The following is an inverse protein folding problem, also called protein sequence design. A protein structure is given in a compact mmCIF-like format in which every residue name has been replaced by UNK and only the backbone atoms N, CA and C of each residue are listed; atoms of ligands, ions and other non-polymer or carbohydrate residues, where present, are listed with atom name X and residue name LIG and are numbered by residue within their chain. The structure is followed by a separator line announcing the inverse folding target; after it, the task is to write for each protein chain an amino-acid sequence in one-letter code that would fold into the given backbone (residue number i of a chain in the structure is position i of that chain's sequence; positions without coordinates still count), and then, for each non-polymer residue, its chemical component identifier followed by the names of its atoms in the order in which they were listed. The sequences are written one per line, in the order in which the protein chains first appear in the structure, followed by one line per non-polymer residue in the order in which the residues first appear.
data_IF_174235106337
#
_entry.id   IF_174235106337
#
_cell.length_a   1.000
_cell.length_b   1.000
_cell.length_c   1.000
_cell.angle_alpha   90.00
_cell.angle_beta   90.00
_cell.angle_gamma   90.00
#
_symmetry.space_group_name_H-M   'P 1'
#
loop_
_entity.id
_entity.type
_entity.pdbx_description
1 polymer ?
#
# COMPACT_ATOMS: atom_id res chain seq x y z
N UNK A 1 -7.41 32.26 -5.41
CA UNK A 1 -8.81 32.57 -4.87
C UNK A 1 -9.58 30.70 -5.53
N UNK A 2 -10.12 30.20 -4.52
CA UNK A 2 -10.51 30.49 -3.16
C UNK A 2 -10.31 29.68 -1.52
N UNK A 3 -10.12 30.11 -0.72
CA UNK A 3 -10.21 29.63 0.53
C UNK A 3 -11.86 29.69 0.69
N UNK A 4 -11.99 28.31 1.72
CA UNK A 4 -12.79 28.25 2.69
C UNK A 4 -12.20 27.04 3.28
N UNK A 5 -11.83 27.51 4.62
CA UNK A 5 -12.67 27.11 6.35
C UNK A 5 -14.32 26.55 6.22
N UNK A 6 -14.20 25.46 7.31
CA UNK A 6 -13.90 25.69 8.64
C UNK A 6 -14.00 24.54 9.17
N UNK A 7 -13.24 24.61 10.41
CA UNK A 7 -13.43 23.34 11.34
C UNK A 7 -14.66 22.74 12.03
N UNK A 8 -15.29 21.97 12.67
CA UNK A 8 -16.19 21.48 13.40
C UNK A 8 -15.27 20.26 14.57
N UNK A 9 -14.80 20.68 15.36
CA UNK A 9 -14.48 19.64 16.15
C UNK A 9 -15.97 19.68 17.36
N UNK A 10 -16.69 18.40 17.25
CA UNK A 10 -17.35 18.13 18.45
C UNK A 10 -16.46 17.60 19.62
N UNK A 11 -16.38 17.94 20.31
CA UNK A 11 -15.70 17.60 21.59
C UNK A 11 -16.63 18.33 22.99
N UNK A 12 -17.66 17.20 23.40
CA UNK A 12 -18.12 17.39 24.79
C UNK A 12 -18.86 16.42 25.37
N UNK A 13 -18.83 15.77 26.36
CA UNK A 13 -19.20 15.13 27.41
C UNK A 13 -20.76 15.19 27.59
N UNK A 14 -21.87 14.49 28.23
CA UNK A 14 -22.12 14.77 29.03
C UNK A 14 -23.42 14.78 29.17
N UNK A 15 -24.64 14.30 29.13
CA UNK A 15 -26.01 13.91 29.91
C UNK A 15 -26.21 12.49 29.59
N UNK A 16 -26.26 12.13 31.06
CA UNK A 16 -27.26 10.87 31.71
C UNK A 16 -28.70 11.44 31.44
N UNK A 17 -29.44 10.94 30.94
CA UNK A 17 -30.90 10.61 31.15
C UNK A 17 -31.27 9.69 32.11
N UNK A 18 -31.67 9.87 33.08
CA UNK A 18 -32.06 9.07 34.15
C UNK A 18 -33.32 8.99 34.15
N UNK A 19 -34.35 8.27 33.67
CA UNK A 19 -35.87 8.21 34.21
C UNK A 19 -36.41 6.69 34.77
N UNK A 20 -36.73 6.83 36.26
CA UNK A 20 -36.93 5.11 36.42
C UNK A 20 -38.74 5.48 35.80
N UNK A 21 -39.07 4.15 35.26
CA UNK A 21 -39.34 2.98 36.68
C UNK A 21 -39.86 1.85 36.01
N UNK A 22 -39.74 0.51 36.71
CA UNK A 22 -40.71 -0.12 37.87
C UNK A 22 -40.46 -1.54 37.52
N UNK A 23 -40.67 -1.77 39.27
CA UNK A 23 -40.71 -3.65 40.03
C UNK A 23 -39.98 -4.46 38.66
N UNK A 24 -38.80 -4.99 39.02
CA UNK A 24 -38.94 -6.30 39.48
C UNK A 24 -37.20 -7.40 40.24
N UNK A 25 -37.17 -7.76 41.47
CA UNK A 25 -35.93 -8.44 41.84
C UNK A 25 -34.89 -8.85 41.39
N UNK A 26 -33.54 -8.28 42.18
CA UNK A 26 -32.18 -9.02 41.44
C UNK A 26 -31.97 -10.01 41.04
N UNK A 27 -31.57 -10.71 40.20
CA UNK A 27 -31.23 -11.95 39.44
C UNK A 27 -30.03 -11.37 39.58
N UNK A 28 -28.70 -11.42 39.81
CA UNK A 28 -27.22 -11.42 39.37
C UNK A 28 -26.99 -12.19 38.78
N UNK A 29 -27.55 -12.46 37.48
CA UNK A 29 -26.87 -13.20 36.48
C UNK A 29 -25.73 -12.31 35.85
N UNK A 30 -24.45 -12.22 35.96
CA UNK A 30 -22.98 -11.68 35.72
C UNK A 30 -23.70 -11.86 34.31
N UNK A 31 -23.55 -11.38 33.06
CA UNK A 31 -23.88 -11.58 31.71
C UNK A 31 -22.41 -12.42 31.73
N UNK A 32 -22.05 -13.30 31.49
CA UNK A 32 -20.96 -14.06 31.10
C UNK A 32 -20.06 -13.54 29.27
N UNK A 33 -19.88 -12.33 29.71
CA UNK A 33 -19.08 -11.12 28.25
C UNK A 33 -17.66 -12.51 27.92
N UNK A 34 -18.01 -13.28 26.95
CA UNK A 34 -17.67 -14.34 26.52
C UNK A 34 -17.68 -14.13 25.24
N UNK A 35 -16.61 -13.67 24.64
CA UNK A 35 -16.59 -13.60 22.99
C UNK A 35 -16.68 -12.93 21.83
N UNK A 36 -16.82 -11.51 22.43
CA UNK A 36 -17.07 -10.31 21.18
C UNK A 36 -15.53 -9.95 20.72
N UNK A 37 -14.42 -10.09 21.64
CA UNK A 37 -13.07 -10.35 21.14
C UNK A 37 -12.15 -11.08 20.28
N UNK A 38 -13.01 -12.17 19.71
CA UNK A 38 -12.73 -12.97 18.46
C UNK A 38 -13.28 -12.72 17.39
N UNK A 39 -14.50 -12.34 17.10
CA UNK A 39 -14.53 -12.14 15.68
C UNK A 39 -14.38 -11.09 14.95
N UNK A 40 -14.08 -9.43 15.99
CA UNK A 40 -13.35 -8.19 15.32
C UNK A 40 -11.59 -8.77 14.98
N UNK A 41 -11.55 -9.52 16.01
CA UNK A 41 -9.95 -9.59 15.73
C UNK A 41 -9.41 -11.41 14.20
N UNK A 42 -10.87 -11.88 14.20
CA UNK A 42 -10.68 -12.48 12.85
C UNK A 42 -11.29 -12.00 11.66
N UNK A 43 -11.57 -10.86 11.72
CA UNK A 43 -12.03 -10.22 10.76
C UNK A 43 -10.81 -8.81 10.19
N UNK A 44 -10.22 -9.02 11.01
CA UNK A 44 -8.85 -7.63 11.13
C UNK A 44 -7.85 -8.67 10.23
N UNK A 45 -7.91 -10.12 10.96
CA UNK A 45 -6.86 -10.94 10.44
C UNK A 45 -7.16 -11.51 9.13
N UNK A 46 -8.15 -11.54 9.11
CA UNK A 46 -8.87 -11.85 6.82
C UNK A 46 -8.40 -10.60 6.27
N UNK A 47 -8.77 -9.23 6.55
CA UNK A 47 -8.37 -8.25 6.27
C UNK A 47 -6.89 -7.96 5.99
N UNK A 48 -6.22 -8.75 7.03
CA UNK A 48 -4.55 -8.47 7.00
C UNK A 48 -4.19 -9.49 5.71
N UNK A 49 -4.61 -10.28 5.45
CA UNK A 49 -4.17 -11.91 4.61
C UNK A 49 -4.64 -11.02 3.18
N UNK A 50 -5.53 -10.68 3.37
CA UNK A 50 -6.27 -10.26 1.73
C UNK A 50 -5.10 -8.82 1.70
N UNK A 51 -4.99 -8.22 2.21
CA UNK A 51 -3.94 -6.66 2.15
C UNK A 51 -2.70 -7.25 1.50
N UNK A 52 -1.81 -8.58 2.49
CA UNK A 52 -0.59 -8.64 2.21
C UNK A 52 -0.44 -9.36 1.10
N UNK A 53 -1.27 -9.87 0.38
CA UNK A 53 -1.48 -10.49 -0.70
C UNK A 53 -1.31 -9.45 -1.77
N UNK A 54 -2.33 -8.63 -1.85
CA UNK A 54 -2.56 -7.42 -2.70
C UNK A 54 -0.88 -6.75 -2.98
N UNK A 55 -0.32 -6.32 -1.68
CA UNK A 55 1.08 -6.00 -1.65
C UNK A 55 1.91 -6.99 -2.46
N UNK A 56 2.24 -7.95 -1.84
CA UNK A 56 2.92 -9.09 -2.40
C UNK A 56 2.71 -9.21 -4.04
N UNK A 57 1.53 -9.34 -4.61
CA UNK A 57 1.19 -8.85 -6.16
C UNK A 57 1.75 -7.73 -6.73
N UNK A 58 1.52 -6.84 -6.24
CA UNK A 58 1.59 -5.59 -6.59
C UNK A 58 3.51 -5.22 -6.30
N UNK A 59 3.85 -5.56 -5.51
CA UNK A 59 5.85 -5.89 -5.60
C UNK A 59 6.26 -6.37 -6.94
N UNK A 60 5.31 -7.57 -6.89
CA UNK A 60 5.94 -8.74 -7.92
C UNK A 60 5.89 -7.97 -9.12
N UNK A 61 4.65 -7.37 -9.46
CA UNK A 61 4.30 -6.61 -10.64
C UNK A 61 5.70 -5.75 -10.74
N UNK A 62 5.96 -4.87 -9.78
CA UNK A 62 6.55 -3.58 -10.28
C UNK A 62 8.50 -4.42 -10.43
N UNK A 63 8.20 -5.33 -10.23
CA UNK A 63 9.88 -6.19 -9.95
C UNK A 63 9.72 -6.54 -11.55
N UNK A 64 8.54 -7.49 -12.33
CA UNK A 64 9.09 -7.77 -13.02
C UNK A 64 9.00 -6.54 -14.26
N UNK A 65 8.03 -5.58 -14.21
CA UNK A 65 7.84 -4.39 -15.06
C UNK A 65 9.70 -3.62 -15.33
N UNK A 66 10.47 -3.60 -14.18
CA UNK A 66 12.18 -3.35 -14.51
C UNK A 66 12.66 -4.29 -14.79
N UNK A 67 12.64 -5.68 -14.59
CA UNK A 67 13.09 -6.67 -15.45
C UNK A 67 12.83 -6.61 -16.86
N UNK A 68 11.20 -6.42 -17.73
CA UNK A 68 11.20 -6.46 -18.64
C UNK A 68 12.09 -5.01 -19.66
N UNK A 69 11.90 -3.62 -18.65
CA UNK A 69 12.80 -2.73 -19.13
C UNK A 69 13.77 -2.48 -19.45
N UNK A 70 14.81 -3.28 -18.57
CA UNK A 70 15.89 -3.95 -18.57
C UNK A 70 16.47 -4.93 -19.49
N UNK A 71 15.77 -5.88 -19.88
CA UNK A 71 15.59 -6.99 -20.93
C UNK A 71 15.56 -6.24 -22.59
N UNK A 72 14.72 -5.11 -22.78
CA UNK A 72 14.22 -4.24 -23.68
C UNK A 72 15.65 -2.95 -23.99
N UNK A 73 16.32 -2.82 -22.67
CA UNK A 73 17.46 -1.28 -22.89
C UNK A 73 18.57 -2.49 -23.46
N UNK A 74 19.02 -3.68 -23.20
CA UNK A 74 19.53 -4.68 -23.34
C UNK A 74 19.55 -5.05 -24.67
N UNK A 75 18.15 -5.73 -25.61
CA UNK A 75 18.38 -5.99 -26.93
C UNK A 75 17.98 -4.93 -27.32
N UNK A 76 17.69 -3.52 -26.95
CA UNK A 76 18.21 -1.99 -28.13
C UNK A 76 19.54 -2.06 -27.56
N UNK A 77 20.28 -2.27 -27.12
CA UNK A 77 21.85 -2.06 -26.77
C UNK A 77 22.62 -2.93 -28.15
N UNK A 78 22.02 -3.96 -28.01
CA UNK A 78 22.75 -4.94 -28.94
C UNK A 78 22.53 -4.80 -30.22
N UNK A 79 21.59 -4.74 -30.59
CA UNK A 79 20.97 -3.87 -31.73
C UNK A 79 21.80 -2.90 -32.94
N UNK A 80 21.32 -1.64 -31.25
CA UNK A 80 22.11 -0.61 -31.94
C UNK A 80 23.73 -0.89 -32.10
N UNK A 81 24.33 -1.79 -31.12
CA UNK A 81 25.78 -2.23 -31.41
C UNK A 81 26.48 -2.72 -32.72
N UNK A 82 25.12 -3.21 -32.92
CA UNK A 82 25.65 -4.22 -33.95
C UNK A 82 25.36 -3.51 -35.28
N UNK A 83 24.71 -2.43 -35.48
CA UNK A 83 24.49 -1.72 -36.57
C UNK A 83 25.38 -0.51 -36.38
N UNK A 84 25.90 -0.63 -35.51
CA UNK A 84 27.07 0.65 -35.35
C UNK A 84 28.43 0.56 -35.88
N UNK A 85 28.70 1.12 -37.04
CA UNK A 85 29.59 1.40 -38.29
C UNK A 85 30.76 2.40 -37.07
N UNK A 86 30.47 2.93 -36.56
CA UNK A 86 31.61 4.52 -35.90
C UNK A 86 31.61 4.00 -34.57
N UNK A 87 32.75 5.10 -33.97
CA UNK A 87 32.75 4.83 -32.42
C UNK A 87 31.79 5.77 -31.96
N UNK A 88 31.49 7.10 -33.04
CA UNK A 88 30.40 7.81 -32.37
C UNK A 88 28.89 6.86 -31.48
N UNK A 89 27.99 6.51 -33.00
CA UNK A 89 27.54 5.85 -32.86
C UNK A 89 27.42 4.25 -31.34
N UNK A 90 28.33 3.85 -31.60
CA UNK A 90 29.10 3.33 -30.56
C UNK A 90 28.62 3.90 -28.81
N UNK A 91 29.08 4.89 -28.87
CA UNK A 91 28.90 5.55 -27.35
C UNK A 91 27.36 6.62 -27.46
N UNK A 92 26.66 6.64 -28.89
CA UNK A 92 25.34 6.93 -28.85
C UNK A 92 24.60 5.98 -28.04
N UNK A 93 24.91 4.71 -28.83
CA UNK A 93 24.21 3.31 -28.17
C UNK A 93 24.22 3.12 -26.70
N UNK A 94 25.47 3.34 -26.10
CA UNK A 94 25.78 2.86 -24.75
C UNK A 94 24.94 4.20 -23.63
N UNK A 95 25.47 5.69 -24.56
CA UNK A 95 24.61 6.54 -23.74
C UNK A 95 22.72 6.27 -23.87
N UNK A 96 22.07 5.88 -25.02
CA UNK A 96 21.10 5.59 -25.08
C UNK A 96 20.52 4.58 -23.82
N UNK A 97 21.38 3.65 -23.79
CA UNK A 97 21.14 2.13 -22.64
C UNK A 97 21.10 2.88 -21.58
N UNK A 98 22.38 3.56 -20.72
CA UNK A 98 21.79 4.16 -20.13
C UNK A 98 20.75 5.30 -19.15
N UNK A 99 20.67 5.87 -20.01
CA UNK A 99 19.27 6.74 -19.91
C UNK A 99 17.75 5.91 -19.41
N UNK A 100 18.08 4.41 -20.38
CA UNK A 100 17.25 3.81 -20.30
C UNK A 100 17.22 2.94 -19.04
N UNK A 101 18.22 2.98 -18.35
CA UNK A 101 18.32 2.25 -17.28
C UNK A 101 18.33 3.05 -15.84
N UNK A 102 18.62 4.41 -16.02
CA UNK A 102 17.94 5.58 -14.94
C UNK A 102 16.33 5.68 -15.22
N UNK A 103 16.51 5.64 -16.44
CA UNK A 103 14.85 6.02 -16.53
C UNK A 103 14.15 4.30 -15.61
N UNK A 104 14.06 3.19 -16.12
CA UNK A 104 13.95 2.34 -15.23
C UNK A 104 13.63 2.01 -13.75
N UNK A 105 15.12 2.25 -13.52
CA UNK A 105 15.34 2.38 -11.69
C UNK A 105 14.62 3.71 -10.79
N UNK A 106 14.20 4.77 -12.05
CA UNK A 106 13.39 5.90 -11.11
C UNK A 106 12.02 5.71 -11.17
N UNK A 107 11.19 4.73 -12.39
CA UNK A 107 10.00 4.16 -12.27
C UNK A 107 9.94 2.95 -11.42
N UNK A 108 10.70 1.90 -10.99
CA UNK A 108 10.48 1.70 -9.59
C UNK A 108 10.41 2.14 -8.61
N UNK A 109 11.28 3.27 -8.29
CA UNK A 109 11.55 3.90 -6.78
C UNK A 109 10.29 4.26 -6.78
N UNK A 110 9.58 5.20 -7.91
CA UNK A 110 8.58 6.14 -7.56
C UNK A 110 7.67 4.79 -7.24
N UNK A 111 7.22 3.55 -8.35
CA UNK A 111 6.65 2.39 -8.00
C UNK A 111 6.57 2.10 -6.68
N UNK A 112 7.49 1.60 -6.04
CA UNK A 112 7.90 1.17 -4.87
C UNK A 112 7.77 2.18 -3.70
N UNK A 113 7.81 3.70 -4.00
CA UNK A 113 6.89 4.64 -3.19
C UNK A 113 5.90 5.04 -2.70
N UNK A 114 5.07 4.82 -4.11
CA UNK A 114 4.02 4.69 -4.42
C UNK A 114 3.07 3.34 -3.39
N UNK A 115 4.02 2.25 -3.34
CA UNK A 115 3.41 1.10 -2.88
C UNK A 115 3.63 1.21 -1.44
N UNK A 116 4.04 1.80 -1.18
CA UNK A 116 4.27 1.90 0.67
C UNK A 116 4.48 1.16 1.48
N UNK A 117 4.20 0.52 3.02
CA UNK A 117 4.22 -0.15 4.02
C UNK A 117 3.43 -1.43 3.78
N UNK A 118 4.46 -2.21 4.10
CA UNK A 118 3.50 -3.29 4.12
C UNK A 118 2.92 -3.17 5.53
N UNK A 119 1.47 -3.80 5.30
CA UNK A 119 -0.02 -3.72 6.38
C UNK A 119 0.84 -4.29 7.58
N UNK A 120 0.51 -4.05 8.65
CA UNK A 120 0.62 -4.31 9.99
C UNK A 120 -0.52 -5.80 10.72
N UNK A 121 0.63 -6.91 11.00
CA UNK A 121 -0.47 -7.70 11.62
C UNK A 121 -0.95 -7.51 12.53
N UNK A 122 -2.57 -7.96 13.01
CA UNK A 122 -3.17 -7.58 13.86
C UNK A 122 -2.92 -7.90 15.19
N UNK A 123 -3.46 -7.19 16.48
CA UNK A 123 -3.00 -7.43 17.93
C UNK A 123 -4.67 -7.92 18.35
N UNK A 124 -4.15 -8.83 19.50
CA UNK A 124 -5.64 -8.93 20.29
C UNK A 124 -5.63 -8.45 21.57
#
# INVERSE_FOLDING_TARGET
MVVATAAVLVLSNGASVALADDAASPTTTVPKAAKSKNTEYATALANYRAEVKEYNEAKKAIFKTFQDATKAANATRKSAREAATTDQAKKDAMTAFQSAMSAATSARVAALAALGNPPNKPTR
#
